data_IF_841225786160
#
_entry.id   IF_841225786160
#
_cell.length_a   1.000
_cell.length_b   1.000
_cell.length_c   1.000
_cell.angle_alpha   90.00
_cell.angle_beta   90.00
_cell.angle_gamma   90.00
#
_symmetry.space_group_name_H-M   'P 1'
#
loop_
_entity.id
_entity.type
_entity.pdbx_description
1 polymer ?
#
# COMPACT_ATOMS: atom_id res chain seq x y z
N UNK A 1 7.54 -12.79 1.67
CA UNK A 1 7.98 -11.82 0.67
C UNK A 1 8.46 -10.92 1.26
N UNK A 2 6.80 -9.79 1.48
CA UNK A 2 7.68 -8.80 1.68
C UNK A 2 8.09 -8.56 3.50
N UNK A 3 7.99 -9.26 4.36
CA UNK A 3 8.34 -8.74 5.74
C UNK A 3 10.21 -9.18 5.50
N UNK A 4 10.07 -10.33 4.66
CA UNK A 4 11.52 -10.47 4.73
C UNK A 4 12.64 -9.36 3.55
N UNK A 5 11.83 -9.14 2.80
CA UNK A 5 12.26 -7.91 2.32
C UNK A 5 12.98 -6.62 2.95
N UNK A 6 11.60 -6.35 3.92
CA UNK A 6 12.11 -4.80 4.53
C UNK A 6 12.81 -5.36 5.75
N UNK A 7 12.79 -6.56 6.29
CA UNK A 7 13.96 -6.89 6.88
C UNK A 7 15.65 -6.80 6.46
N UNK A 8 15.63 -6.76 5.22
CA UNK A 8 16.99 -6.97 4.66
C UNK A 8 17.11 -5.70 4.10
N UNK A 9 16.07 -4.63 3.80
CA UNK A 9 16.65 -3.72 3.38
C UNK A 9 16.96 -2.79 4.67
N UNK A 10 16.12 -2.80 5.88
CA UNK A 10 16.29 -2.36 7.01
C UNK A 10 17.64 -2.54 7.93
N UNK A 11 17.99 -3.93 7.77
CA UNK A 11 19.29 -4.51 8.03
C UNK A 11 20.34 -3.69 7.76
N UNK A 12 20.58 -3.80 6.38
CA UNK A 12 21.43 -2.81 5.78
C UNK A 12 21.74 -1.24 5.92
N UNK A 13 20.95 -0.93 6.24
CA UNK A 13 20.73 0.54 6.58
C UNK A 13 21.95 1.01 7.49
N UNK A 14 22.50 0.00 8.01
CA UNK A 14 23.41 0.05 9.67
C UNK A 14 24.81 -0.42 8.94
N UNK A 15 24.92 -0.30 7.92
CA UNK A 15 26.22 -1.20 7.74
C UNK A 15 26.36 -1.90 6.59
N UNK A 16 27.51 -2.07 6.12
CA UNK A 16 27.33 -3.75 5.72
C UNK A 16 27.72 -4.64 6.32
N UNK A 17 26.31 -5.56 6.17
CA UNK A 17 26.45 -6.74 7.21
C UNK A 17 27.27 -7.81 6.75
N UNK A 18 28.61 -7.78 7.26
CA UNK A 18 29.41 -9.01 7.24
C UNK A 18 28.64 -10.57 7.70
N UNK A 19 28.34 -11.15 7.18
CA UNK A 19 27.84 -12.48 7.42
C UNK A 19 28.90 -13.59 6.71
N UNK A 20 30.04 -14.03 7.93
CA UNK A 20 31.00 -14.73 7.39
C UNK A 20 31.82 -13.96 6.61
N UNK A 21 31.85 -14.65 5.51
CA UNK A 21 33.32 -14.10 4.36
C UNK A 21 32.76 -13.41 3.52
N UNK A 22 31.18 -12.98 3.24
CA UNK A 22 30.47 -12.66 2.30
C UNK A 22 30.39 -11.32 3.01
N UNK A 23 30.51 -9.92 1.97
CA UNK A 23 29.87 -8.57 2.51
C UNK A 23 28.75 -8.31 1.85
N UNK A 24 27.60 -8.44 2.46
CA UNK A 24 26.43 -7.63 2.14
C UNK A 24 25.83 -6.27 1.91
N UNK A 25 26.83 -6.19 1.00
CA UNK A 25 26.56 -4.44 0.15
C UNK A 25 25.51 -4.41 -0.42
N UNK A 26 25.13 -3.10 -1.27
CA UNK A 26 23.89 -2.48 -2.06
C UNK A 26 23.38 -3.69 -2.83
N UNK A 27 23.94 -4.46 -3.40
CA UNK A 27 23.38 -5.66 -4.13
C UNK A 27 22.29 -6.22 -3.50
N UNK A 28 22.42 -7.07 -2.51
CA UNK A 28 21.65 -7.55 -1.28
C UNK A 28 20.48 -6.43 -0.82
N UNK A 29 20.71 -5.17 -0.48
CA UNK A 29 19.54 -4.28 -0.73
C UNK A 29 18.90 -4.29 -2.22
N UNK A 30 18.88 -3.71 -2.59
CA UNK A 30 18.38 -3.96 -4.20
C UNK A 30 17.59 -5.41 -3.90
N UNK A 31 18.01 -6.43 -3.69
CA UNK A 31 17.31 -7.62 -3.37
C UNK A 31 16.46 -7.11 -2.06
N UNK A 32 16.43 -7.11 -1.41
CA UNK A 32 15.25 -6.56 -0.38
C UNK A 32 14.25 -5.26 -0.69
N UNK A 33 14.61 -4.45 -1.55
CA UNK A 33 13.55 -3.62 -2.11
C UNK A 33 12.82 -4.48 -2.94
N UNK A 34 13.48 -5.06 -3.94
CA UNK A 34 12.78 -5.39 -5.33
C UNK A 34 11.73 -6.51 -4.49
N UNK A 35 12.45 -7.81 -3.28
CA UNK A 35 11.29 -8.76 -2.59
C UNK A 35 10.17 -7.84 -1.92
N UNK A 36 10.63 -6.66 -1.21
CA UNK A 36 9.47 -5.97 -0.56
C UNK A 36 8.53 -5.38 -1.84
N UNK A 37 8.82 -5.00 -2.72
CA UNK A 37 7.93 -4.34 -4.48
C UNK A 37 7.17 -5.59 -4.35
N UNK A 38 7.73 -6.63 -4.78
CA UNK A 38 6.74 -8.06 -4.97
C UNK A 38 6.15 -7.82 -4.06
N UNK A 39 6.36 -8.41 -2.62
CA UNK A 39 5.51 -8.54 -2.06
C UNK A 39 4.07 -7.82 -1.57
N UNK A 40 4.52 -6.43 -1.74
CA UNK A 40 3.39 -5.47 -1.61
C UNK A 40 2.95 -5.57 -2.67
N UNK A 41 3.41 -6.00 -4.13
CA UNK A 41 2.42 -5.97 -5.30
C UNK A 41 1.48 -7.07 -4.79
N UNK A 42 1.80 -7.71 -4.71
CA UNK A 42 1.05 -9.48 -4.59
C UNK A 42 -0.09 -9.28 -3.28
N UNK A 43 0.18 -8.24 -2.71
CA UNK A 43 -0.59 -7.87 -1.17
C UNK A 43 -1.74 -6.97 -2.03
N UNK A 44 -1.48 -5.77 -2.16
CA UNK A 44 -2.30 -4.98 -3.13
C UNK A 44 -3.21 -5.89 -4.45
N UNK A 45 -2.54 -6.90 -5.35
CA UNK A 45 -3.52 -7.88 -6.15
C UNK A 45 -4.45 -8.75 -5.70
N UNK A 46 -3.94 -9.04 -4.31
CA UNK A 46 -4.67 -10.14 -3.06
C UNK A 46 -6.01 -9.45 -2.88
N UNK A 47 -5.74 -8.30 -2.10
CA UNK A 47 -6.90 -7.26 -1.80
C UNK A 47 -8.08 -6.83 -2.80
N UNK A 48 -7.34 -6.18 -4.31
CA UNK A 48 -8.32 -5.92 -5.29
C UNK A 48 -9.26 -7.30 -5.71
N UNK A 49 -8.42 -8.35 -6.29
CA UNK A 49 -9.32 -9.74 -6.25
C UNK A 49 -10.45 -10.18 -5.38
N UNK A 50 -9.63 -9.78 -4.19
CA UNK A 50 -10.78 -10.26 -2.90
C UNK A 50 -12.06 -9.41 -2.84
N UNK A 51 -11.91 -8.24 -2.88
CA UNK A 51 -13.05 -6.53 -3.49
C UNK A 51 -14.05 -7.27 -4.77
N UNK A 52 -13.24 -7.65 -5.77
CA UNK A 52 -14.20 -7.64 -7.12
C UNK A 52 -14.75 -9.05 -6.89
N UNK A 53 -14.58 -10.19 -6.48
CA UNK A 53 -14.86 -11.33 -6.82
C UNK A 53 -16.45 -11.57 -5.79
N UNK A 54 -17.65 -11.72 -5.96
CA UNK A 54 -18.75 -12.62 -5.84
C UNK A 54 -19.06 -12.69 -4.74
N UNK A 55 -19.99 -12.42 -3.77
CA UNK A 55 -20.13 -13.71 -2.56
C UNK A 55 -20.46 -14.70 -2.78
N UNK A 56 -19.69 -15.64 -2.71
CA UNK A 56 -19.92 -17.03 -3.21
C UNK A 56 -19.22 -18.08 -3.95
N UNK A 57 -18.11 -17.61 -3.90
CA UNK A 57 -17.16 -18.58 -5.22
C UNK A 57 -15.84 -18.63 -3.97
N UNK A 58 -14.94 -17.38 -3.35
CA UNK A 58 -14.34 -17.95 -2.58
C UNK A 58 -14.50 -18.39 -1.11
N UNK A 59 -14.18 -20.01 -1.28
CA UNK A 59 -13.72 -20.47 0.36
C UNK A 59 -13.35 -20.03 1.38
N UNK A 60 -14.09 -19.41 2.40
CA UNK A 60 -13.53 -18.48 3.71
C UNK A 60 -11.71 -18.64 3.77
N UNK A 61 -11.16 -18.26 3.10
CA UNK A 61 -9.99 -17.82 3.97
C UNK A 61 -9.83 -17.03 5.01
N UNK A 62 -9.80 -17.72 6.27
CA UNK A 62 -10.42 -16.74 7.45
C UNK A 62 -9.11 -16.06 7.28
N UNK A 63 -7.63 -15.71 6.54
CA UNK A 63 -6.71 -14.49 6.23
C UNK A 63 -7.62 -13.50 5.34
N UNK A 64 -8.14 -13.46 4.69
CA UNK A 64 -8.88 -12.35 3.77
C UNK A 64 -9.79 -11.39 4.61
N UNK A 65 -10.59 -12.53 5.72
CA UNK A 65 -11.83 -12.15 6.44
C UNK A 65 -11.19 -11.07 7.49
N UNK A 66 -9.76 -11.62 8.33
CA UNK A 66 -9.13 -10.81 8.97
C UNK A 66 -8.39 -9.60 8.03
N UNK A 67 -8.06 -9.43 6.94
CA UNK A 67 -7.70 -8.57 6.03
C UNK A 67 -8.50 -7.44 5.94
N UNK A 68 -9.99 -7.84 5.63
CA UNK A 68 -11.27 -6.70 5.05
C UNK A 68 -11.24 -6.37 6.45
N UNK A 69 -11.13 -6.28 7.69
CA UNK A 69 -11.62 -6.12 8.75
C UNK A 69 -10.25 -5.28 9.52
N UNK A 70 -8.98 -5.76 9.68
CA UNK A 70 -8.18 -4.62 9.32
C UNK A 70 -7.89 -3.93 8.18
N UNK A 71 -7.97 -3.60 7.08
CA UNK A 71 -8.01 -3.01 5.89
C UNK A 71 -9.05 -1.68 5.53
N UNK A 72 -9.86 -0.99 7.02
CA UNK A 72 -10.45 0.49 6.60
C UNK A 72 -9.64 0.63 6.25
N UNK A 73 -10.55 1.44 5.29
CA UNK A 73 -10.29 2.71 4.12
C UNK A 73 -9.11 3.99 4.50
N UNK A 74 -10.14 4.21 5.58
CA UNK A 74 -9.20 5.25 6.85
C UNK A 74 -7.71 4.91 7.44
N UNK A 75 -7.47 3.42 8.01
CA UNK A 75 -6.30 3.18 8.28
C UNK A 75 -5.30 2.71 7.30
N UNK A 76 -5.47 2.05 5.97
CA UNK A 76 -5.26 2.05 5.15
C UNK A 76 -4.11 3.77 4.41
N UNK A 77 -5.46 4.52 4.29
CA UNK A 77 -4.60 6.38 3.51
C UNK A 77 -3.82 6.48 5.12
N UNK A 78 -4.07 6.57 5.96
CA UNK A 78 -3.44 6.85 7.21
C UNK A 78 -1.91 6.28 7.60
N UNK A 79 -1.49 4.89 6.79
CA UNK A 79 -0.35 4.00 7.38
C UNK A 79 0.44 4.79 5.64
N UNK A 80 -0.31 4.58 4.37
CA UNK A 80 0.26 5.35 3.10
C UNK A 80 0.80 7.15 3.89
N UNK A 81 -0.33 7.51 3.70
CA UNK A 81 0.64 9.06 4.28
C UNK A 81 1.78 8.86 5.01
N UNK A 82 1.81 8.35 6.25
CA UNK A 82 3.05 8.14 6.92
C UNK A 82 4.18 7.45 6.87
N UNK A 83 4.15 6.29 5.64
CA UNK A 83 5.16 6.12 5.26
C UNK A 83 5.46 7.13 3.79
N UNK A 84 4.59 7.41 3.20
CA UNK A 84 5.07 8.20 2.42
C UNK A 84 5.81 9.49 2.83
N UNK A 85 5.50 10.42 3.99
CA UNK A 85 5.80 11.38 4.79
C UNK A 85 7.62 10.77 5.05
N UNK A 86 7.98 9.95 5.52
CA UNK A 86 8.49 9.57 5.86
C UNK A 86 9.69 9.28 4.59
N UNK A 87 9.52 8.52 4.25
CA UNK A 87 10.06 8.72 2.51
C UNK A 87 10.53 9.49 1.82
N UNK A 88 9.36 10.56 1.80
CA UNK A 88 9.32 12.15 1.05
C UNK A 88 10.59 12.51 1.69
N UNK A 89 10.71 12.36 3.41
CA UNK A 89 11.07 13.80 4.02
C UNK A 89 12.82 13.09 3.81
N UNK A 90 12.83 11.74 4.32
CA UNK A 90 14.60 10.89 3.54
C UNK A 90 15.16 11.04 2.20
N UNK A 91 13.84 11.15 1.23
CA UNK A 91 14.37 11.49 0.29
C UNK A 91 15.03 12.85 -0.32
N UNK A 92 13.83 14.13 0.33
CA UNK A 92 14.07 15.42 0.11
C UNK A 92 15.26 15.69 0.97
N UNK A 93 15.66 15.54 1.99
CA UNK A 93 16.64 15.40 2.83
C UNK A 93 18.21 15.15 2.36
N UNK A 94 17.84 13.90 1.27
CA UNK A 94 19.39 13.15 0.67
C UNK A 94 19.92 14.20 -0.63
N UNK A 95 18.49 14.89 -1.22
CA UNK A 95 18.23 15.22 -2.78
C UNK A 95 19.28 16.73 -2.21
N UNK A 96 18.39 17.32 -0.87
CA UNK A 96 18.87 19.38 -0.77
C UNK A 96 20.56 18.67 -0.40
N UNK A 97 20.33 17.68 0.75
CA UNK A 97 22.18 17.65 0.81
C UNK A 97 23.29 17.57 -0.59
N UNK A 98 22.73 16.59 -1.02
CA UNK A 98 23.62 16.74 -2.36
C UNK A 98 23.38 18.22 -3.40
N UNK A 99 22.48 18.99 -3.41
CA UNK A 99 22.38 19.92 -4.23
C UNK A 99 23.17 21.10 -3.30
N UNK A 100 22.87 21.31 -2.49
CA UNK A 100 24.08 22.13 -1.16
C UNK A 100 25.82 21.66 -1.55
N UNK A 101 26.10 20.66 -1.49
CA UNK A 101 27.44 20.15 -1.70
C UNK A 101 27.87 19.59 -3.00
N UNK A 102 27.76 20.70 -3.70
CA UNK A 102 28.49 20.65 -5.59
C UNK A 102 27.81 19.50 -5.97
N UNK A 103 27.02 18.93 -5.74
CA UNK A 103 26.52 17.65 -6.74
C UNK A 103 27.54 16.39 -6.59
N UNK A 104 28.78 16.54 -5.95
CA UNK A 104 29.68 15.72 -5.56
C UNK A 104 29.35 14.23 -5.64
N UNK A 105 30.10 13.38 -5.43
CA UNK A 105 29.78 11.82 -5.59
C UNK A 105 29.37 11.41 -3.88
N UNK A 106 28.24 10.98 -4.13
CA UNK A 106 26.72 10.64 -3.05
C UNK A 106 27.95 9.52 -2.85
N UNK A 107 27.96 9.42 -1.17
CA UNK A 107 28.53 8.40 -0.34
C UNK A 107 27.74 6.94 0.01
N UNK A 108 28.44 5.95 -0.30
CA UNK A 108 27.36 4.53 -0.08
C UNK A 108 26.05 4.95 1.09
N UNK A 109 26.31 5.82 2.50
CA UNK A 109 25.37 5.92 3.25
C UNK A 109 23.98 6.51 2.33
N UNK A 110 24.46 7.77 1.66
CA UNK A 110 23.36 8.53 0.87
C UNK A 110 22.44 7.74 -0.01
N UNK A 111 23.13 6.52 -0.97
CA UNK A 111 22.59 5.81 -2.22
C UNK A 111 21.62 4.95 -1.16
N UNK A 112 21.64 4.38 -0.03
CA UNK A 112 21.17 3.26 0.92
C UNK A 112 19.82 3.96 1.37
N UNK A 113 20.44 5.41 2.17
CA UNK A 113 18.95 6.51 2.39
C UNK A 113 18.23 6.47 1.59
N UNK A 114 18.40 6.80 0.23
CA UNK A 114 17.54 7.57 -1.33
C UNK A 114 16.70 6.00 -1.59
N UNK A 115 17.37 4.74 -1.43
CA UNK A 115 16.76 3.98 -2.01
C UNK A 115 15.77 2.64 -0.94
N UNK A 116 16.17 3.25 0.60
CA UNK A 116 14.41 3.04 1.40
C UNK A 116 13.87 4.07 1.39
N UNK A 117 14.00 5.57 1.20
CA UNK A 117 13.02 6.92 0.55
C UNK A 117 12.05 6.18 -0.35
N UNK A 118 12.69 5.92 -1.38
CA UNK A 118 12.07 5.19 -2.66
C UNK A 118 11.34 4.39 -2.61
N UNK A 119 11.54 2.90 -1.61
CA UNK A 119 10.75 1.98 -1.17
C UNK A 119 9.83 2.31 -0.59
N UNK A 120 9.79 3.29 0.14
CA UNK A 120 8.82 3.82 1.09
C UNK A 120 7.88 4.34 0.75
N UNK A 121 8.18 5.61 -0.54
CA UNK A 121 7.19 5.84 -1.06
C UNK A 121 6.42 4.92 -1.98
N UNK A 122 7.24 4.18 -2.98
CA UNK A 122 6.66 3.20 -3.86
C UNK A 122 5.58 2.29 -2.97
N UNK A 123 5.50 1.79 -1.83
CA UNK A 123 5.04 1.27 -0.82
C UNK A 123 3.46 2.28 -0.50
N UNK A 124 4.14 3.54 -0.14
CA UNK A 124 2.97 4.08 0.15
C UNK A 124 1.56 4.33 -1.01
N UNK A 125 2.71 4.93 -1.98
CA UNK A 125 1.68 5.45 -3.06
C UNK A 125 0.97 3.61 -3.53
N UNK A 126 1.71 2.54 -3.62
CA UNK A 126 0.92 1.13 -4.02
C UNK A 126 -0.40 1.05 -3.05
N UNK A 127 -0.06 1.16 -1.70
CA UNK A 127 -1.41 0.99 -0.54
C UNK A 127 -2.15 1.78 -1.00
N UNK A 128 -1.85 3.49 -1.50
CA UNK A 128 -3.04 4.21 -1.53
C UNK A 128 -4.35 4.02 -2.88
N UNK A 129 -3.25 3.54 -4.08
CA UNK A 129 -4.08 2.87 -5.13
C UNK A 129 -5.06 1.50 -4.87
N UNK A 130 -4.55 0.99 -3.79
CA UNK A 130 -5.45 0.15 -3.49
C UNK A 130 -6.63 0.13 -2.27
N UNK A 131 -5.88 1.23 -1.55
CA UNK A 131 -7.04 1.55 -0.84
C UNK A 131 -8.12 2.68 -1.66
N UNK A 132 -7.88 3.24 -2.96
CA UNK A 132 -9.16 3.52 -3.84
C UNK A 132 -9.49 2.98 -4.68
N UNK A 133 -9.12 1.65 -5.20
CA UNK A 133 -9.72 0.92 -5.66
C UNK A 133 -10.57 0.35 -4.67
N UNK A 134 -10.45 -0.18 -3.93
CA UNK A 134 -11.46 -0.49 -2.61
C UNK A 134 -12.80 0.41 -2.16
N UNK A 135 -12.24 1.75 -1.82
CA UNK A 135 -13.07 2.68 -1.67
C UNK A 135 -14.27 2.99 -2.91
N UNK A 136 -13.96 2.83 -4.02
CA UNK A 136 -14.63 3.19 -5.55
C UNK A 136 -15.90 1.28 -5.50
N UNK A 137 -15.30 0.61 -5.42
CA UNK A 137 -15.97 -0.57 -5.43
C UNK A 137 -17.27 -0.56 -4.37
N UNK A 138 -16.54 -0.36 -3.18
CA UNK A 138 -17.91 -0.04 -2.12
C UNK A 138 -19.33 0.28 -2.94
N UNK A 139 -18.98 2.26 -2.92
CA UNK A 139 -19.33 3.16 -3.59
C UNK A 139 -20.34 2.66 -4.83
N UNK A 140 -19.93 1.76 -5.61
CA UNK A 140 -20.37 1.19 -6.71
C UNK A 140 -21.79 0.65 -6.83
N UNK A 141 -21.28 -0.26 -5.70
CA UNK A 141 -23.06 -1.46 -4.81
C UNK A 141 -23.93 -0.93 -4.06
N UNK A 142 -24.21 0.46 -4.60
CA UNK A 142 -25.85 0.98 -4.31
C UNK A 142 -26.75 0.69 -4.61
N UNK A 143 -27.29 -0.62 -3.67
CA UNK A 143 -28.87 -1.01 -3.59
C UNK A 143 -29.68 -0.13 -4.23
N UNK A 144 -30.25 -0.95 -4.84
CA UNK A 144 -31.65 -1.22 -5.96
C UNK A 144 -32.73 -1.02 -4.60
N UNK A 145 -32.12 -0.65 -3.76
CA UNK A 145 -33.62 -0.96 -2.60
C UNK A 145 -34.41 -0.01 -1.92
N UNK A 146 -33.87 1.44 -2.93
CA UNK A 146 -34.95 2.40 -2.49
C UNK A 146 -36.20 3.03 -3.64
N UNK A 147 -35.93 2.02 -4.53
CA UNK A 147 -36.87 2.47 -5.63
C UNK A 147 -38.25 1.34 -5.54
N UNK A 148 -37.77 0.36 -4.89
CA UNK A 148 -38.97 -0.29 -4.20
C UNK A 148 -40.07 0.14 -3.54
N UNK A 149 -39.23 1.32 -2.71
CA UNK A 149 -40.84 2.21 -1.80
C UNK A 149 -41.06 2.85 -2.07
N UNK A 150 -40.91 3.78 -3.07
CA UNK A 150 -41.45 4.91 -3.76
C UNK A 150 -42.46 4.51 -4.47
N UNK A 151 -42.28 2.66 -5.47
CA UNK A 151 -43.41 2.74 -6.11
C UNK A 151 -44.34 2.14 -5.28
N UNK A 152 -44.73 1.68 -4.42
CA UNK A 152 -45.40 1.28 -3.31
C UNK A 152 -46.54 2.22 -2.67
N UNK A 153 -46.49 3.51 -3.48
CA UNK A 153 -47.46 4.94 -2.96
C UNK A 153 -48.79 4.40 -3.77
N UNK A 154 -49.93 4.03 -2.83
CA UNK A 154 -50.92 3.40 -3.88
C UNK A 154 -51.45 4.70 -4.10
N UNK A 155 -51.84 4.65 -5.62
CA UNK A 155 -53.00 5.61 -6.42
C UNK A 155 -53.91 4.97 -6.24
N UNK A 156 -54.78 5.58 -5.24
CA UNK A 156 -56.34 5.78 -5.26
C UNK A 156 -56.54 6.35 -3.74
N UNK A 157 -56.99 8.34 -3.59
CA UNK A 157 -57.61 8.08 -3.14
C UNK A 157 -58.56 9.51 -3.74
N UNK A 158 -59.42 8.84 -4.46
CA UNK A 158 -60.60 9.50 -4.84
C UNK A 158 -61.51 10.13 -4.20
N UNK A 159 -61.80 11.13 -3.88
CA UNK A 159 -62.92 11.83 -2.61
C UNK A 159 -64.46 11.80 -3.40
N UNK A 160 -65.10 10.41 -3.32
CA UNK A 160 -66.41 10.80 -4.17
C UNK A 160 -67.61 11.81 -3.06
N UNK A 161 -68.32 11.91 -4.11
CA UNK A 161 -69.07 13.36 -3.67
C UNK A 161 -69.76 13.69 -2.44
#
# INVERSE_FOLDING_TARGET
>A
MLVVGLVLAISQLTGPVELGDTNLDIHYMILGVTLSLVGTSAVSLGLVVGATMPAGRVKHLRMMASAHRWYSFDRAVRIAAILFAVGFTTDAFVLSYWLYHDRGILTPLFTRLTLLGLLLIAMAVQIAFSALLLGTTYTGSGTPRDQRAADATPLGAVPRP
#
